data_IF_019478594851
#
_entry.id   IF_019478594851
#
_cell.length_a   1.000
_cell.length_b   1.000
_cell.length_c   1.000
_cell.angle_alpha   90.00
_cell.angle_beta   90.00
_cell.angle_gamma   90.00
#
_symmetry.space_group_name_H-M   'P 1'
#
loop_
_entity.id
_entity.type
_entity.pdbx_description
1 polymer ?
#
# COMPACT_ATOMS: atom_id res chain seq x y z
N UNK A 1 24.33 34.13 8.42
CA UNK A 1 23.70 33.17 7.72
C UNK A 1 22.31 33.49 6.96
N UNK A 2 22.37 34.04 5.68
CA UNK A 2 20.93 34.94 5.48
C UNK A 2 19.97 33.63 4.97
N UNK A 3 18.56 33.84 5.91
CA UNK A 3 17.51 33.97 5.69
C UNK A 3 16.37 32.68 4.73
N UNK A 4 16.12 31.43 5.56
CA UNK A 4 15.82 30.39 5.31
C UNK A 4 14.01 31.22 4.70
N UNK A 5 13.89 30.64 2.97
CA UNK A 5 12.50 30.92 2.31
C UNK A 5 11.56 29.98 2.53
N UNK A 6 10.21 30.09 2.94
CA UNK A 6 9.39 29.13 3.90
C UNK A 6 9.86 27.46 3.33
N UNK A 7 9.34 26.52 4.37
CA UNK A 7 8.99 25.49 4.34
C UNK A 7 8.02 24.66 4.07
N UNK A 8 7.43 24.33 3.13
CA UNK A 8 6.52 23.82 2.49
C UNK A 8 6.08 22.39 3.18
N UNK A 9 5.23 22.16 3.63
CA UNK A 9 4.94 20.53 4.43
C UNK A 9 3.70 20.51 3.77
N UNK A 10 3.53 19.43 4.44
CA UNK A 10 2.40 18.47 4.41
C UNK A 10 1.96 18.48 5.29
N UNK A 11 1.07 18.62 6.14
CA UNK A 11 -0.10 18.64 7.63
C UNK A 11 -0.40 17.32 7.26
N UNK A 12 -0.27 16.48 8.32
CA UNK A 12 -1.34 15.11 8.63
C UNK A 12 -1.92 15.21 9.93
N UNK A 13 -3.67 15.89 9.56
CA UNK A 13 -4.42 16.18 10.31
C UNK A 13 -4.81 15.06 11.71
N UNK A 14 -4.44 14.40 12.09
CA UNK A 14 -4.96 13.37 12.65
C UNK A 14 -4.23 12.72 14.07
N UNK A 15 -5.30 12.93 15.45
CA UNK A 15 -3.73 12.62 16.59
C UNK A 15 -3.07 10.89 16.60
N UNK A 16 -3.99 9.87 15.71
CA UNK A 16 -3.76 8.91 15.87
C UNK A 16 -2.32 7.79 14.85
N UNK A 17 -1.85 9.29 13.85
CA UNK A 17 -0.94 8.92 12.77
C UNK A 17 -0.16 8.38 13.40
N UNK A 18 -0.19 7.09 13.55
CA UNK A 18 0.86 5.97 14.06
C UNK A 18 2.70 5.73 13.28
N UNK A 19 2.62 6.36 12.31
CA UNK A 19 4.42 6.56 11.52
C UNK A 19 5.64 6.85 12.59
N UNK A 20 6.48 6.50 12.34
CA UNK A 20 7.50 6.77 13.09
C UNK A 20 8.12 8.13 13.09
N UNK A 21 8.90 8.41 14.16
CA UNK A 21 9.88 9.66 13.93
C UNK A 21 10.82 9.59 13.49
N UNK A 22 10.71 10.44 12.27
CA UNK A 22 12.25 10.18 11.44
C UNK A 22 12.58 12.03 11.10
N UNK A 23 13.68 12.29 11.21
CA UNK A 23 14.63 13.59 11.04
C UNK A 23 15.75 13.82 10.55
N UNK A 24 16.88 12.18 10.74
CA UNK A 24 17.67 12.18 9.93
C UNK A 24 17.84 11.39 8.05
N UNK A 25 16.75 11.56 7.49
CA UNK A 25 16.54 11.29 6.78
C UNK A 25 16.82 11.91 5.44
N UNK A 26 17.64 11.41 4.67
CA UNK A 26 17.88 12.22 2.99
C UNK A 26 16.91 12.75 2.19
N UNK A 27 15.72 12.06 2.90
CA UNK A 27 14.25 12.30 1.30
C UNK A 27 13.43 12.86 1.94
N UNK A 28 13.04 12.94 4.02
CA UNK A 28 11.98 13.51 3.88
C UNK A 28 12.76 14.40 5.29
N UNK A 29 11.10 14.66 6.50
CA UNK A 29 11.50 14.58 7.52
C UNK A 29 9.81 14.36 8.20
N UNK A 30 9.44 13.79 9.31
CA UNK A 30 8.34 13.73 9.72
C UNK A 30 8.21 13.84 11.27
N UNK A 31 7.69 14.95 11.41
CA UNK A 31 7.32 15.06 13.41
C UNK A 31 7.38 13.61 14.24
N UNK A 32 7.23 14.20 15.15
CA UNK A 32 6.83 12.77 16.29
C UNK A 32 5.66 12.89 16.48
N UNK A 33 4.77 11.46 16.80
CA UNK A 33 3.64 11.62 17.48
C UNK A 33 3.31 12.50 18.97
N UNK A 34 4.42 12.88 20.02
CA UNK A 34 3.94 13.04 20.87
C UNK A 34 5.05 15.32 21.26
N UNK A 35 4.10 15.74 21.67
CA UNK A 35 4.26 17.32 22.07
C UNK A 35 4.39 16.97 23.85
N UNK A 36 5.53 17.91 24.59
CA UNK A 36 5.34 18.05 25.58
C UNK A 36 4.57 19.41 26.16
N UNK A 37 3.62 19.07 26.94
CA UNK A 37 2.66 20.13 27.56
C UNK A 37 3.57 21.05 28.32
N UNK A 38 3.91 22.07 28.25
CA UNK A 38 4.27 23.01 28.78
C UNK A 38 4.22 23.20 30.29
N UNK A 39 2.78 23.21 30.13
CA UNK A 39 2.43 23.28 31.51
C UNK A 39 1.91 22.29 32.85
N UNK A 40 2.32 21.28 32.11
CA UNK A 40 2.38 19.94 33.00
C UNK A 40 3.41 18.88 32.98
N UNK A 41 4.32 18.83 31.89
CA UNK A 41 5.69 17.85 31.85
C UNK A 41 4.81 16.57 31.74
N UNK A 42 3.63 16.64 30.88
CA UNK A 42 2.99 15.16 30.30
C UNK A 42 3.09 15.53 28.98
N UNK A 43 3.45 14.13 28.61
CA UNK A 43 3.42 14.44 27.04
C UNK A 43 1.47 14.09 26.10
N UNK A 44 1.24 14.87 25.79
CA UNK A 44 -0.06 15.04 24.60
C UNK A 44 0.39 14.35 23.05
N UNK A 45 -0.94 13.84 22.68
CA UNK A 45 -0.48 13.26 20.75
C UNK A 45 -0.70 14.65 20.24
N UNK A 46 -0.03 15.10 19.32
CA UNK A 46 -0.06 16.22 18.44
C UNK A 46 -1.13 15.93 17.66
N UNK A 47 -2.10 17.09 17.75
CA UNK A 47 -3.32 17.03 16.65
C UNK A 47 -3.01 16.98 15.45
N UNK A 48 -1.80 17.09 15.21
CA UNK A 48 -0.88 17.61 13.97
C UNK A 48 0.27 17.25 13.62
N UNK A 49 0.64 16.24 12.40
CA UNK A 49 2.06 16.04 12.45
C UNK A 49 2.79 16.41 11.32
N UNK A 50 3.92 17.75 11.11
CA UNK A 50 4.39 18.09 9.84
C UNK A 50 5.23 16.99 9.31
N UNK A 51 4.84 16.94 7.97
CA UNK A 51 5.76 15.96 7.27
C UNK A 51 6.56 17.29 5.99
N UNK A 52 7.70 17.24 5.88
CA UNK A 52 8.22 17.37 4.68
C UNK A 52 9.11 17.04 3.66
N UNK A 53 9.47 17.26 2.59
CA UNK A 53 9.95 16.64 1.87
C UNK A 53 11.83 17.29 1.92
N UNK A 54 12.29 16.54 1.61
CA UNK A 54 13.68 17.02 1.62
C UNK A 54 14.86 16.89 0.29
N UNK A 55 15.22 18.23 -0.72
CA UNK A 55 15.84 18.20 -2.04
C UNK A 55 16.16 19.58 -1.87
N UNK A 56 17.61 19.53 -3.05
CA UNK A 56 18.39 20.77 -2.88
C UNK A 56 17.22 21.53 -3.44
N UNK A 57 16.29 21.53 -3.93
CA UNK A 57 15.36 22.35 -4.65
C UNK A 57 13.64 22.62 -3.63
N UNK A 58 13.84 21.99 -3.09
CA UNK A 58 12.36 22.00 -1.91
C UNK A 58 11.85 23.10 -2.29
N UNK A 59 12.42 24.24 -2.04
CA UNK A 59 11.99 25.66 -2.10
C UNK A 59 11.10 26.32 -3.21
N UNK A 60 11.52 25.37 -4.22
CA UNK A 60 11.29 25.86 -5.50
C UNK A 60 10.02 25.05 -6.04
N UNK A 61 9.93 23.65 -5.62
CA UNK A 61 9.04 23.00 -5.87
C UNK A 61 7.37 23.56 -6.31
N UNK A 62 6.88 24.13 -5.56
CA UNK A 62 5.16 24.62 -5.63
C UNK A 62 5.62 25.33 -6.61
N UNK A 63 6.36 26.27 -6.74
CA UNK A 63 6.87 27.23 -8.29
C UNK A 63 6.62 26.59 -9.58
N UNK A 64 7.51 25.51 -9.61
CA UNK A 64 7.78 24.30 -10.59
C UNK A 64 6.88 23.30 -10.88
N UNK A 65 6.18 22.89 -9.59
CA UNK A 65 5.34 21.53 -10.07
C UNK A 65 3.70 21.79 -9.92
N UNK A 66 3.59 23.26 -9.34
CA UNK A 66 2.49 23.87 -8.93
C UNK A 66 2.10 23.51 -7.50
N UNK A 67 0.59 24.24 -6.71
CA UNK A 67 0.10 23.47 -6.11
C UNK A 67 -0.44 22.27 -6.00
N UNK A 68 -0.72 21.58 -6.53
CA UNK A 68 -1.50 20.13 -7.25
C UNK A 68 -0.46 19.21 -7.24
N UNK A 69 0.61 19.58 -7.68
CA UNK A 69 1.56 18.83 -7.94
C UNK A 69 2.51 18.26 -6.98
N UNK A 70 2.95 19.74 -6.22
CA UNK A 70 3.71 19.45 -4.86
C UNK A 70 2.85 18.75 -4.03
N UNK A 71 1.56 19.07 -3.64
CA UNK A 71 1.26 18.33 -2.70
C UNK A 71 0.97 17.05 -3.23
N UNK A 72 0.52 15.94 -4.52
CA UNK A 72 0.56 14.98 -5.05
C UNK A 72 2.24 14.35 -4.72
N UNK A 73 3.02 15.28 -5.04
CA UNK A 73 4.61 14.26 -4.61
C UNK A 73 4.38 14.40 -2.94
N UNK A 74 4.13 15.38 -2.72
CA UNK A 74 4.49 14.71 -0.53
C UNK A 74 3.70 13.72 -0.27
N UNK A 75 2.39 13.60 -1.02
CA UNK A 75 1.54 12.15 -0.96
C UNK A 75 2.23 11.20 -1.17
N UNK A 76 2.79 10.99 -2.37
CA UNK A 76 3.62 9.97 -2.53
C UNK A 76 4.73 9.68 -2.34
N UNK A 77 5.90 10.67 -1.71
CA UNK A 77 6.43 10.18 -0.90
C UNK A 77 6.38 9.86 0.60
N UNK A 78 5.23 10.46 1.20
CA UNK A 78 4.33 9.83 2.57
C UNK A 78 4.43 8.61 2.36
N UNK A 79 3.31 8.34 1.00
CA UNK A 79 2.97 6.55 0.60
C UNK A 79 3.88 5.70 0.59
N UNK A 80 5.65 6.29 0.38
CA UNK A 80 6.87 5.29 0.35
C UNK A 80 7.05 5.19 1.64
N UNK A 81 6.94 5.82 2.54
CA UNK A 81 7.03 5.93 3.44
C UNK A 81 6.44 5.13 4.21
N UNK A 82 5.17 5.24 4.10
CA UNK A 82 3.89 4.26 4.67
C UNK A 82 4.12 2.92 4.33
N UNK A 83 4.85 2.63 3.32
CA UNK A 83 4.94 1.39 2.80
C UNK A 83 6.14 0.48 3.19
N UNK A 84 7.34 1.62 3.68
CA UNK A 84 8.41 0.95 4.10
C UNK A 84 7.95 0.85 4.98
N UNK A 85 7.64 1.03 6.19
CA UNK A 85 7.22 0.99 7.42
C UNK A 85 6.19 -0.07 7.69
N UNK A 86 5.30 -0.66 6.83
CA UNK A 86 4.42 -1.37 6.53
C UNK A 86 5.20 -2.80 6.04
N UNK A 87 6.48 -2.87 5.21
CA UNK A 87 7.06 -4.05 5.24
C UNK A 87 7.88 -4.31 5.50
N UNK A 88 8.91 -3.16 7.22
CA UNK A 88 9.59 -3.79 8.05
C UNK A 88 8.47 -4.10 8.94
N UNK A 89 7.33 -3.82 9.56
CA UNK A 89 6.70 -4.30 10.49
C UNK A 89 5.96 -5.56 10.26
N UNK A 90 5.67 -6.14 8.75
CA UNK A 90 5.00 -6.92 8.27
C UNK A 90 6.42 -8.31 8.06
N UNK A 91 7.52 -7.84 7.98
CA UNK A 91 9.09 -8.79 7.70
C UNK A 91 9.15 -9.21 9.28
N UNK A 92 9.35 -8.02 10.13
CA UNK A 92 9.46 -8.63 11.84
C UNK A 92 8.77 -9.07 12.33
N UNK A 93 7.11 -9.11 11.54
CA UNK A 93 5.82 -10.45 12.51
C UNK A 93 6.07 -11.62 11.83
N UNK A 94 6.77 -11.82 10.60
CA UNK A 94 6.23 -12.96 9.82
C UNK A 94 7.50 -13.34 8.94
N UNK A 95 9.00 -12.96 9.24
CA UNK A 95 9.81 -13.51 8.33
C UNK A 95 9.87 -14.48 8.46
N UNK A 96 10.00 -15.27 10.04
CA UNK A 96 10.31 -16.91 10.22
C UNK A 96 9.33 -17.87 9.49
N UNK A 97 8.72 -17.42 9.67
CA UNK A 97 7.07 -18.19 9.02
C UNK A 97 7.38 -17.86 7.17
N UNK A 98 7.72 -16.85 6.53
CA UNK A 98 8.19 -16.39 5.14
C UNK A 98 9.33 -17.68 5.04
N UNK A 99 9.96 -18.00 5.89
CA UNK A 99 11.20 -19.07 5.83
C UNK A 99 11.21 -20.54 6.08
N UNK A 100 9.67 -20.40 7.31
CA UNK A 100 9.72 -21.99 7.29
C UNK A 100 8.25 -22.59 6.60
N UNK A 101 7.92 -22.06 5.90
CA UNK A 101 6.43 -22.74 5.91
C UNK A 101 6.35 -23.25 4.75
N UNK A 102 5.48 -24.11 4.78
CA UNK A 102 4.97 -25.00 3.62
C UNK A 102 4.07 -23.91 2.66
N UNK A 103 4.19 -23.50 1.25
CA UNK A 103 2.96 -22.69 1.01
C UNK A 103 1.97 -23.28 0.17
N UNK A 104 0.97 -23.89 1.43
CA UNK A 104 -0.40 -24.50 0.42
C UNK A 104 -1.07 -23.49 0.96
N UNK A 105 -2.22 -23.84 0.62
CA UNK A 105 -3.59 -23.22 0.90
C UNK A 105 -3.99 -23.44 2.47
N UNK A 106 -4.05 -24.48 2.88
CA UNK A 106 -4.22 -24.65 4.53
C UNK A 106 -3.38 -24.28 5.81
N UNK A 107 -1.79 -23.91 5.03
CA UNK A 107 -1.14 -23.24 5.91
C UNK A 107 -0.80 -21.75 5.68
N UNK A 108 -1.24 -21.35 4.90
CA UNK A 108 -2.05 -19.95 4.62
C UNK A 108 -3.00 -19.24 5.72
N UNK A 109 -4.07 -20.05 5.78
CA UNK A 109 -5.37 -20.14 6.34
C UNK A 109 -4.97 -20.19 7.88
N UNK A 110 -4.39 -21.29 8.18
CA UNK A 110 -4.18 -21.34 9.93
C UNK A 110 -3.29 -20.11 9.76
N UNK A 111 -2.44 -19.15 9.29
CA UNK A 111 -1.24 -18.31 9.77
C UNK A 111 -2.28 -17.11 9.39
N UNK A 112 -3.03 -16.47 8.39
CA UNK A 112 -4.20 -15.66 8.67
C UNK A 112 -4.97 -15.42 9.34
N UNK A 113 -5.38 -16.86 10.63
CA UNK A 113 -6.19 -16.98 11.66
C UNK A 113 -5.85 -15.92 12.59
N UNK A 114 -4.46 -15.64 12.61
CA UNK A 114 -3.30 -14.83 14.18
C UNK A 114 -2.95 -13.70 13.07
N UNK A 115 -3.94 -13.11 11.81
CA UNK A 115 -3.22 -12.40 11.33
C UNK A 115 -4.33 -10.70 11.38
N UNK A 116 -4.15 -10.17 11.13
CA UNK A 116 -5.13 -8.66 11.37
C UNK A 116 -4.86 -7.58 10.54
N UNK A 117 -5.45 -7.02 9.30
CA UNK A 117 -4.69 -6.23 8.47
C UNK A 117 -4.67 -4.55 9.29
N UNK A 118 -5.55 -4.57 10.39
CA UNK A 118 -5.69 -3.20 11.55
C UNK A 118 -4.01 -2.94 11.64
N UNK A 119 -3.54 -4.04 11.96
CA UNK A 119 -2.18 -3.60 12.34
C UNK A 119 -1.00 -2.80 11.81
N UNK A 120 -1.57 -2.98 10.23
CA UNK A 120 -0.94 -1.85 9.30
C UNK A 120 -1.25 -0.40 9.02
N UNK A 121 -2.40 -0.39 9.89
CA UNK A 121 -3.05 1.03 9.33
C UNK A 121 -2.29 2.17 10.28
N UNK A 122 -1.23 2.67 9.88
CA UNK A 122 -0.37 4.04 10.20
C UNK A 122 -1.48 5.35 10.52
N UNK A 123 -2.76 5.19 9.60
CA UNK A 123 -3.60 6.59 9.39
C UNK A 123 -2.95 7.84 9.06
N UNK A 124 -2.30 8.06 8.39
CA UNK A 124 -1.02 8.43 7.49
C UNK A 124 -1.60 9.37 6.51
N UNK A 125 -2.06 8.80 5.40
CA UNK A 125 -2.52 9.50 3.67
C UNK A 125 -3.91 9.23 4.21
N UNK A 126 -4.94 8.40 4.61
CA UNK A 126 -6.25 8.65 4.50
C UNK A 126 -6.97 9.72 5.24
N UNK A 127 -6.28 10.09 6.13
CA UNK A 127 -6.64 11.23 7.13
C UNK A 127 -6.59 12.43 6.33
N UNK A 128 -7.10 13.84 7.50
CA UNK A 128 -7.49 14.94 6.01
C UNK A 128 -5.93 15.70 5.79
N UNK A 129 -5.30 15.86 5.14
CA UNK A 129 -3.82 16.36 4.57
C UNK A 129 -3.97 17.27 3.69
N UNK A 130 -2.77 18.36 3.96
CA UNK A 130 -3.12 19.80 3.14
C UNK A 130 -1.69 20.34 2.93
N UNK A 131 -1.55 20.80 2.04
CA UNK A 131 -0.09 21.87 2.13
C UNK A 131 0.04 22.72 2.27
N UNK A 132 0.96 23.14 3.41
CA UNK A 132 0.92 24.65 4.01
C UNK A 132 2.15 24.78 3.73
N UNK A 133 2.36 26.56 3.97
CA UNK A 133 3.58 27.48 4.32
C UNK A 133 3.85 27.25 5.59
N UNK A 134 4.94 26.29 6.28
CA UNK A 134 5.08 26.65 7.82
C UNK A 134 6.35 27.67 7.74
N UNK A 135 5.91 28.28 8.92
CA UNK A 135 7.09 29.02 9.68
C UNK A 135 7.92 28.10 11.23
N UNK A 136 8.98 27.69 10.83
CA UNK A 136 9.52 27.19 11.78
C UNK A 136 10.21 27.33 12.92
N UNK A 137 9.90 28.96 12.51
CA UNK A 137 10.71 29.68 14.16
C UNK A 137 9.74 30.02 14.86
N UNK A 138 8.19 30.43 14.46
CA UNK A 138 6.78 30.71 14.85
C UNK A 138 6.04 29.42 15.22
N UNK A 139 6.28 28.41 14.90
CA UNK A 139 5.94 27.10 14.33
C UNK A 139 4.07 26.90 14.80
N UNK A 140 3.99 27.60 13.36
CA UNK A 140 2.79 27.74 12.71
C UNK A 140 2.79 27.65 11.99
N UNK A 141 1.50 27.23 11.23
CA UNK A 141 0.95 27.36 9.71
C UNK A 141 0.68 29.09 9.50
N UNK A 142 1.18 29.13 8.42
CA UNK A 142 1.19 30.73 7.65
C UNK A 142 0.20 30.92 6.56
N UNK A 143 0.42 29.94 5.45
CA UNK A 143 -0.65 29.58 4.48
C UNK A 143 -0.86 28.41 4.46
N UNK A 144 -2.29 28.39 3.56
CA UNK A 144 -2.94 27.04 2.91
C UNK A 144 -2.85 27.31 1.70
N UNK A 145 -2.44 26.46 0.98
CA UNK A 145 -2.59 26.29 -0.30
C UNK A 145 -3.94 25.27 -0.82
N UNK A 146 -4.25 25.59 -2.03
CA UNK A 146 -5.52 24.62 -2.39
C UNK A 146 -4.71 23.66 -3.43
N UNK A 147 -5.15 22.58 -2.53
CA UNK A 147 -4.99 21.41 -3.35
C UNK A 147 -5.63 19.85 -3.34
N UNK A 148 -6.12 19.26 -3.25
CA UNK A 148 -7.35 17.86 -3.13
C UNK A 148 -6.07 16.57 -3.27
N UNK A 149 -7.08 16.08 -2.64
CA UNK A 149 -6.75 14.30 -3.23
C UNK A 149 -6.75 13.99 -4.31
N UNK A 150 -5.63 13.43 -5.05
CA UNK A 150 -6.15 12.93 -5.89
C UNK A 150 -5.61 11.45 -6.61
N UNK A 151 -6.07 10.22 -6.57
CA UNK A 151 -5.69 9.47 -6.55
C UNK A 151 -4.98 8.96 -7.92
N UNK A 152 -5.38 9.49 -9.08
CA UNK A 152 -5.19 9.20 -10.27
C UNK A 152 -3.85 9.91 -10.23
N UNK A 153 -3.62 11.17 -10.31
CA UNK A 153 -2.07 11.68 -10.45
C UNK A 153 -1.43 11.40 -9.11
N UNK A 154 -1.32 10.81 -7.87
CA UNK A 154 -0.64 10.51 -7.45
C UNK A 154 -0.42 8.79 -7.89
N UNK A 155 -1.09 7.93 -8.20
CA UNK A 155 -0.89 6.87 -8.95
C UNK A 155 0.10 7.17 -10.25
N UNK A 156 -0.18 8.44 -10.98
CA UNK A 156 0.69 8.44 -11.71
C UNK A 156 2.15 8.98 -12.05
N UNK A 157 2.10 9.94 -10.39
CA UNK A 157 3.26 10.26 -9.70
C UNK A 157 3.92 8.97 -9.63
N UNK A 158 3.90 8.24 -8.46
CA UNK A 158 4.07 6.99 -7.99
C UNK A 158 5.13 5.98 -8.81
N UNK A 159 4.40 5.99 -10.26
CA UNK A 159 5.28 5.52 -11.35
C UNK A 159 6.43 6.25 -12.17
N UNK A 160 6.41 7.62 -11.93
CA UNK A 160 7.34 8.31 -12.59
C UNK A 160 7.75 9.72 -12.13
N UNK A 161 8.19 9.52 -10.72
CA UNK A 161 8.70 10.51 -10.07
C UNK A 161 10.05 11.13 -10.75
N UNK A 162 10.31 10.21 -11.06
CA UNK A 162 12.29 10.90 -11.22
C UNK A 162 11.99 11.65 -12.39
N UNK A 163 11.22 10.93 -13.45
CA UNK A 163 10.97 11.22 -14.64
C UNK A 163 9.48 13.11 -14.57
N UNK A 164 8.94 13.01 -13.86
CA UNK A 164 8.26 14.47 -13.62
C UNK A 164 8.55 15.24 -12.99
N UNK A 165 9.92 15.22 -12.42
CA UNK A 165 10.90 16.18 -11.89
C UNK A 165 11.73 16.49 -12.83
N UNK A 166 12.39 15.60 -13.61
CA UNK A 166 13.30 16.06 -14.55
C UNK A 166 12.71 16.73 -15.78
N UNK A 167 11.68 16.50 -16.10
CA UNK A 167 10.73 17.29 -17.02
C UNK A 167 10.04 18.83 -16.60
N UNK A 168 10.29 19.02 -15.67
CA UNK A 168 10.04 20.67 -14.64
C UNK A 168 11.34 21.15 -14.04
N UNK A 169 12.60 20.48 -15.13
CA UNK A 169 14.01 20.89 -14.17
C UNK A 169 13.91 21.13 -12.89
N UNK A 170 13.68 19.82 -12.08
CA UNK A 170 14.18 19.54 -10.63
C UNK A 170 14.71 18.08 -11.01
N UNK A 171 15.72 18.53 -10.45
CA UNK A 171 16.84 17.31 -9.90
C UNK A 171 16.26 15.87 -9.67
N UNK A 172 16.34 14.53 -10.04
CA UNK A 172 15.89 13.87 -9.73
C UNK A 172 16.23 13.68 -8.03
N UNK A 173 15.65 12.72 -7.42
CA UNK A 173 16.38 12.32 -5.48
C UNK A 173 17.79 11.47 -6.14
N UNK A 174 18.64 11.73 -5.46
CA UNK A 174 19.93 10.97 -5.55
C UNK A 174 19.60 9.13 -5.19
N UNK A 175 20.19 8.78 -6.17
CA UNK A 175 20.11 7.30 -6.07
C UNK A 175 21.36 6.90 -4.63
N UNK A 176 20.68 7.02 -3.27
CA UNK A 176 22.02 6.23 -2.40
C UNK A 176 22.72 5.22 -2.56
N UNK A 177 23.64 4.99 -2.60
CA UNK A 177 24.35 3.77 -3.15
C UNK A 177 23.76 2.60 -2.45
N UNK A 178 23.22 1.67 -3.07
CA UNK A 178 22.97 0.40 -2.58
C UNK A 178 24.09 -0.61 -2.05
N UNK A 179 24.63 -0.54 -0.96
CA UNK A 179 25.29 -1.51 0.02
C UNK A 179 24.40 -2.91 -0.12
N UNK A 180 25.45 -4.02 -0.65
CA UNK A 180 24.72 -5.10 -0.52
C UNK A 180 23.99 -5.35 1.19
N UNK A 181 23.28 -5.90 1.59
CA UNK A 181 22.52 -6.08 2.59
C UNK A 181 21.31 -5.17 2.92
N UNK A 182 20.06 -5.68 2.83
CA UNK A 182 19.04 -5.59 3.45
C UNK A 182 19.28 -5.84 4.73
N UNK A 183 18.83 -3.93 5.24
CA UNK A 183 18.30 -4.20 6.73
C UNK A 183 17.36 -3.62 6.63
N UNK A 184 15.64 -4.24 6.70
CA UNK A 184 14.69 -3.09 6.51
C UNK A 184 14.58 -1.80 7.05
N UNK A 185 15.23 -2.01 8.18
CA UNK A 185 15.62 -0.61 9.01
C UNK A 185 15.96 0.65 8.56
N UNK A 186 16.26 0.85 7.14
CA UNK A 186 16.75 1.78 6.53
C UNK A 186 15.77 2.01 5.45
N UNK A 187 14.23 3.17 5.95
CA UNK A 187 13.49 3.85 5.19
C UNK A 187 14.12 4.14 3.78
N UNK A 188 15.38 5.02 3.88
CA UNK A 188 15.63 5.64 2.69
C UNK A 188 15.98 5.11 1.59
N UNK A 189 16.14 3.61 1.69
CA UNK A 189 17.01 2.92 0.77
C UNK A 189 16.10 2.41 0.41
N UNK A 190 14.78 1.48 1.11
CA UNK A 190 13.84 1.09 0.58
C UNK A 190 12.74 2.26 -0.28
N UNK A 191 13.13 3.53 -0.11
CA UNK A 191 12.22 4.13 -0.55
C UNK A 191 12.60 4.87 -1.88
N UNK A 192 14.08 4.98 -2.24
CA UNK A 192 15.23 5.17 -3.09
C UNK A 192 14.69 4.07 -4.35
N UNK A 193 14.63 2.98 -3.79
CA UNK A 193 14.24 1.82 -4.27
C UNK A 193 12.54 1.99 -5.34
N UNK A 194 11.63 2.75 -4.66
CA UNK A 194 10.76 2.57 -4.98
C UNK A 194 10.44 4.01 -5.93
N UNK A 195 11.36 4.62 -5.93
CA UNK A 195 11.50 5.76 -6.44
C UNK A 195 12.18 5.69 -8.03
N UNK A 196 12.99 4.84 -8.16
CA UNK A 196 13.88 4.48 -9.10
C UNK A 196 13.24 3.49 -9.89
N UNK A 197 12.56 2.62 -9.80
CA UNK A 197 11.83 1.26 -10.19
C UNK A 197 10.31 1.35 -9.97
N UNK A 198 9.98 2.52 -11.39
CA UNK A 198 8.50 2.24 -11.66
C UNK A 198 7.79 1.31 -11.58
N UNK A 199 7.87 0.26 -11.86
CA UNK A 199 6.98 -1.26 -11.14
C UNK A 199 6.53 -0.96 -9.30
N UNK A 200 7.73 -0.70 -9.08
CA UNK A 200 7.61 -0.73 -7.53
C UNK A 200 7.06 0.17 -6.78
N UNK A 201 7.20 1.59 -7.15
CA UNK A 201 6.83 2.62 -6.77
C UNK A 201 5.05 2.51 -6.53
N UNK A 202 4.57 2.25 -7.92
CA UNK A 202 3.28 1.88 -8.26
C UNK A 202 3.05 1.23 -6.98
N UNK A 203 3.31 -0.35 -7.58
CA UNK A 203 2.60 -1.29 -6.16
C UNK A 203 2.48 -1.65 -5.23
N UNK A 204 3.82 -0.29 -4.44
CA UNK A 204 4.34 -0.16 -2.97
C UNK A 204 3.32 1.07 -2.82
N UNK A 205 2.95 1.93 -3.30
CA UNK A 205 1.82 2.86 -3.16
C UNK A 205 0.45 2.61 -3.07
N UNK A 206 0.11 1.25 -4.16
CA UNK A 206 -1.56 0.79 -4.57
C UNK A 206 -1.13 -0.16 -2.57
N UNK A 207 -0.22 -0.68 -2.47
CA UNK A 207 -0.52 -1.95 -1.22
C UNK A 207 -0.51 -1.53 0.37
N UNK A 208 0.33 -0.25 -0.10
CA UNK A 208 -0.22 0.64 1.69
C UNK A 208 -1.33 1.11 1.90
N UNK A 209 -2.38 1.33 0.40
CA UNK A 209 -3.70 1.90 0.65
C UNK A 209 -4.70 0.50 1.31
N UNK A 210 -3.62 -0.89 1.38
CA UNK A 210 -4.88 -2.03 2.04
C UNK A 210 -4.61 -1.78 3.43
N UNK A 211 -5.31 -1.20 4.08
CA UNK A 211 -4.91 -1.09 5.40
C UNK A 211 -6.38 -1.33 6.93
N UNK A 212 -7.38 -1.38 5.80
CA UNK A 212 -8.83 -1.99 6.55
C UNK A 212 -9.63 -2.71 5.25
N UNK A 213 -10.71 -3.71 5.47
CA UNK A 213 -11.71 -4.14 4.57
C UNK A 213 -12.93 -3.12 3.88
N UNK A 214 -12.51 -1.36 4.67
CA UNK A 214 -13.97 -1.23 4.51
C UNK A 214 -13.66 -0.10 3.23
N UNK A 215 -12.33 -0.35 2.57
CA UNK A 215 -12.11 0.08 1.05
C UNK A 215 -13.12 -0.67 0.13
N UNK A 216 -13.80 0.21 -0.61
CA UNK A 216 -15.04 -0.36 -1.64
C UNK A 216 -13.63 -0.95 -2.87
N UNK A 217 -12.60 -0.23 -2.96
CA UNK A 217 -11.62 -0.80 -4.00
C UNK A 217 -10.41 -2.01 -3.56
N UNK A 218 -10.61 -2.52 -2.18
CA UNK A 218 -9.74 -3.37 -2.16
C UNK A 218 -9.88 -4.16 -2.60
N UNK A 219 -10.80 -5.22 -3.14
CA UNK A 219 -10.61 -6.20 -4.12
C UNK A 219 -10.11 -6.02 -5.56
N UNK A 220 -10.03 -4.51 -6.27
CA UNK A 220 -9.33 -4.38 -7.34
C UNK A 220 -8.05 -4.21 -6.81
N UNK A 221 -7.53 -3.44 -5.86
CA UNK A 221 -5.88 -3.32 -5.43
C UNK A 221 -5.31 -4.39 -5.12
N UNK A 222 -5.92 -5.47 -4.51
CA UNK A 222 -5.39 -6.82 -4.13
C UNK A 222 -5.09 -7.23 -5.56
N UNK A 223 -6.06 -7.16 -6.62
CA UNK A 223 -6.17 -7.77 -7.47
C UNK A 223 -4.80 -7.35 -8.77
N UNK A 224 -5.09 -5.63 -9.09
CA UNK A 224 -4.09 -5.25 -9.92
C UNK A 224 -2.63 -5.43 -9.26
N UNK A 225 -2.61 -5.34 -7.94
CA UNK A 225 -0.98 -6.07 -7.53
C UNK A 225 -0.97 -7.37 -7.96
N UNK A 226 -1.57 -8.25 -8.02
CA UNK A 226 -1.21 -9.56 -8.15
C UNK A 226 -1.26 -9.91 -9.68
N UNK A 227 -1.90 -9.31 -10.25
CA UNK A 227 -1.65 -9.26 -11.93
C UNK A 227 -0.51 -8.73 -12.58
N UNK A 228 -0.26 -7.44 -11.80
CA UNK A 228 1.22 -6.71 -11.90
C UNK A 228 2.21 -7.40 -11.99
N UNK A 229 2.55 -7.82 -10.61
CA UNK A 229 3.65 -8.74 -9.68
C UNK A 229 4.03 -9.90 -10.93
N UNK A 230 2.72 -10.75 -11.40
CA UNK A 230 2.83 -12.02 -12.19
C UNK A 230 2.98 -11.45 -13.44
N UNK A 231 2.72 -10.11 -14.05
CA UNK A 231 3.53 -9.76 -15.61
C UNK A 231 4.71 -9.20 -15.52
N UNK A 232 5.40 -8.87 -14.48
CA UNK A 232 6.97 -8.45 -14.14
C UNK A 232 7.47 -10.01 -14.12
N UNK A 233 6.92 -10.90 -13.18
CA UNK A 233 7.48 -12.23 -13.41
C UNK A 233 8.25 -12.64 -14.61
N UNK A 234 7.05 -12.86 -15.31
CA UNK A 234 7.13 -13.56 -16.57
C UNK A 234 8.00 -12.33 -17.78
N UNK A 235 7.84 -10.66 -17.54
CA UNK A 235 8.47 -10.31 -18.61
C UNK A 235 10.03 -9.77 -18.17
N UNK A 236 10.40 -9.73 -16.56
CA UNK A 236 11.74 -9.30 -16.07
C UNK A 236 12.13 -10.36 -15.09
N UNK A 237 12.07 -11.80 -15.49
CA UNK A 237 12.97 -12.61 -14.81
C UNK A 237 14.34 -12.59 -14.77
N UNK A 238 15.00 -12.19 -15.48
CA UNK A 238 16.00 -11.64 -15.56
C UNK A 238 16.98 -10.32 -14.16
N UNK A 239 15.81 -9.80 -13.82
CA UNK A 239 15.84 -9.02 -12.86
C UNK A 239 15.80 -10.11 -11.15
N UNK A 240 15.28 -11.15 -11.45
CA UNK A 240 15.24 -11.67 -10.58
C UNK A 240 16.81 -13.05 -10.09
N UNK A 241 17.21 -13.27 -8.41
CA UNK A 241 17.73 -13.72 -8.16
C UNK A 241 16.89 -15.38 -8.58
N UNK A 242 17.16 -15.98 -9.53
CA UNK A 242 16.84 -17.28 -9.69
C UNK A 242 17.15 -18.23 -9.07
N UNK A 243 18.55 -18.25 -7.71
CA UNK A 243 18.56 -19.55 -6.98
C UNK A 243 18.43 -18.73 -5.47
N UNK A 244 17.85 -17.67 -5.27
CA UNK A 244 17.38 -17.12 -4.01
C UNK A 244 16.09 -17.74 -3.11
N UNK A 245 16.22 -18.17 -2.19
CA UNK A 245 15.06 -19.32 -1.77
C UNK A 245 13.87 -18.10 -1.31
N UNK A 246 13.81 -16.92 -1.56
CA UNK A 246 12.72 -15.92 -1.75
C UNK A 246 12.11 -15.87 -3.16
N UNK A 247 12.90 -16.13 -3.76
CA UNK A 247 12.58 -16.21 -5.89
C UNK A 247 11.55 -17.26 -5.67
N UNK A 248 12.07 -18.71 -5.93
CA UNK A 248 11.48 -20.02 -5.61
C UNK A 248 10.16 -19.73 -4.92
N UNK A 249 9.50 -19.31 -3.74
CA UNK A 249 8.84 -19.20 -2.81
C UNK A 249 7.79 -18.14 -3.58
N UNK A 250 8.33 -17.12 -4.42
CA UNK A 250 7.12 -16.24 -4.44
C UNK A 250 6.45 -16.58 -5.87
N UNK A 251 7.20 -17.40 -6.67
CA UNK A 251 6.86 -18.62 -7.91
C UNK A 251 5.68 -19.61 -6.98
N UNK A 252 6.45 -20.14 -6.35
CA UNK A 252 5.35 -20.99 -5.52
C UNK A 252 3.94 -20.53 -5.29
N UNK A 253 3.84 -19.34 -4.59
CA UNK A 253 2.52 -18.63 -4.17
C UNK A 253 2.05 -17.65 -5.58
N UNK A 254 2.52 -17.06 -6.23
CA UNK A 254 1.66 -16.84 -7.61
C UNK A 254 1.32 -17.44 -8.47
N UNK A 255 1.77 -18.90 -8.48
CA UNK A 255 1.23 -20.41 -8.76
C UNK A 255 -0.60 -20.52 -8.59
N UNK A 256 -0.12 -20.40 -6.74
CA UNK A 256 -0.74 -21.26 -6.12
C UNK A 256 -2.52 -19.90 -6.27
N UNK A 257 -1.82 -18.76 -5.96
CA UNK A 257 -3.13 -17.77 -6.33
C UNK A 257 -3.73 -17.57 -8.14
N UNK A 258 -2.98 -18.15 -8.69
CA UNK A 258 -3.33 -18.03 -10.03
C UNK A 258 -4.22 -19.40 -10.47
N UNK A 259 -4.05 -20.49 -10.38
CA UNK A 259 -4.59 -21.91 -10.81
C UNK A 259 -5.88 -22.45 -10.43
N UNK A 260 -5.47 -23.01 -9.55
CA UNK A 260 -7.37 -24.09 -9.37
C UNK A 260 -7.53 -23.78 -7.94
N UNK A 261 -6.70 -23.07 -7.16
CA UNK A 261 -6.65 -22.26 -5.89
C UNK A 261 -7.30 -20.81 -5.89
N UNK A 262 -7.10 -19.79 -7.42
CA UNK A 262 -7.89 -18.46 -7.44
C UNK A 262 -8.93 -18.14 -6.99
N UNK A 263 -10.00 -18.97 -7.14
CA UNK A 263 -11.31 -18.90 -6.85
C UNK A 263 -11.86 -18.67 -5.20
N UNK A 264 -10.23 -18.88 -4.57
CA UNK A 264 -10.47 -18.67 -2.91
C UNK A 264 -9.55 -17.55 -2.76
N UNK A 265 -8.54 -16.88 -3.57
CA UNK A 265 -8.49 -15.46 -3.20
C UNK A 265 -9.16 -14.91 -3.89
N UNK A 266 -8.46 -13.92 -4.89
CA UNK A 266 -9.51 -12.52 -5.28
C UNK A 266 -10.33 -12.98 -5.95
N UNK A 267 -10.60 -14.55 -6.74
CA UNK A 267 -11.41 -14.80 -7.72
C UNK A 267 -12.80 -15.55 -7.41
N UNK A 268 -13.09 -14.91 -5.54
CA UNK A 268 -14.28 -15.09 -5.56
C UNK A 268 -14.89 -14.43 -5.78
N UNK A 269 -14.98 -13.16 -6.38
CA UNK A 269 -15.64 -11.95 -6.79
C UNK A 269 -15.13 -11.68 -8.51
N UNK A 270 -15.04 -12.87 -9.04
CA UNK A 270 -14.86 -13.07 -10.39
C UNK A 270 -16.15 -13.93 -10.80
N UNK A 271 -17.07 -13.07 -10.56
CA UNK A 271 -18.68 -13.97 -10.81
C UNK A 271 -19.50 -12.43 -11.28
N UNK A 272 -19.52 -11.97 -12.29
CA UNK A 272 -20.20 -10.66 -12.55
C UNK A 272 -21.73 -11.53 -13.33
N UNK A 273 -21.38 -12.53 -13.33
CA UNK A 273 -23.24 -12.81 -13.90
C UNK A 273 -24.02 -13.25 -12.71
N UNK A 274 -23.10 -13.63 -11.79
CA UNK A 274 -23.56 -14.06 -10.34
C UNK A 274 -24.10 -12.94 -9.05
N UNK A 275 -22.84 -12.06 -9.11
CA UNK A 275 -22.42 -11.13 -8.14
C UNK A 275 -22.75 -9.56 -8.33
N UNK A 276 -22.83 -9.59 -9.80
CA UNK A 276 -23.61 -7.89 -10.30
C UNK A 276 -22.05 -7.53 -9.83
N UNK A 277 -22.76 -5.94 -9.25
CA UNK A 277 -21.67 -5.17 -8.88
C UNK A 277 -20.68 -5.15 -8.19
N UNK A 278 -20.92 -6.19 -7.10
CA UNK A 278 -19.90 -6.58 -6.49
C UNK A 278 -18.92 -7.55 -6.66
N UNK A 279 -18.76 -8.00 -8.08
CA UNK A 279 -17.97 -8.33 -9.12
C UNK A 279 -16.70 -7.81 -9.79
N UNK A 280 -15.25 -8.04 -9.33
CA UNK A 280 -14.46 -7.47 -10.23
C UNK A 280 -14.42 -6.94 -11.13
N UNK A 281 -15.16 -7.94 -12.52
CA UNK A 281 -15.17 -7.56 -13.83
C UNK A 281 -16.92 -7.51 -14.19
N UNK A 282 -16.90 -6.45 -15.40
CA UNK A 282 -17.99 -6.65 -15.57
C UNK A 282 -18.44 -7.68 -16.81
N UNK A 283 -19.54 -8.20 -16.73
CA UNK A 283 -19.92 -9.11 -17.14
C UNK A 283 -19.31 -9.20 -18.76
N UNK A 284 -18.44 -10.60 -19.22
CA UNK A 284 -18.18 -10.52 -20.80
C UNK A 284 -19.56 -10.86 -21.09
N UNK A 285 -20.41 -10.84 -21.53
CA UNK A 285 -21.75 -11.06 -22.12
C UNK A 285 -21.42 -10.80 -23.67
N UNK A 286 -21.27 -11.99 -24.22
CA UNK A 286 -21.59 -12.28 -25.61
C UNK A 286 -23.01 -12.24 -25.87
N UNK A 287 -23.35 -11.36 -26.33
CA UNK A 287 -24.66 -10.51 -26.69
C UNK A 287 -26.37 -11.60 -26.75
N UNK A 288 -25.24 -13.11 -27.48
CA UNK A 288 -26.81 -14.14 -27.15
C UNK A 288 -26.60 -14.77 -25.56
N UNK A 289 -26.02 -14.62 -25.23
CA UNK A 289 -25.92 -14.87 -23.68
C UNK A 289 -27.49 -14.06 -22.77
N UNK A 290 -27.43 -12.87 -23.22
CA UNK A 290 -28.10 -11.16 -22.48
C UNK A 290 -29.33 -11.92 -22.38
N UNK A 291 -29.73 -12.72 -23.65
CA UNK A 291 -31.37 -13.28 -23.58
C UNK A 291 -32.12 -13.97 -22.38
N UNK A 292 -30.90 -14.97 -22.09
CA UNK A 292 -31.15 -15.63 -20.92
C UNK A 292 -30.68 -15.24 -19.75
N UNK A 293 -31.53 -14.96 -19.08
CA UNK A 293 -31.99 -13.88 -17.67
C UNK A 293 -30.49 -14.25 -16.65
N UNK A 294 -29.91 -12.69 -16.42
CA UNK A 294 -28.63 -12.66 -15.92
C UNK A 294 -29.32 -13.24 -13.81
N UNK A 295 -28.75 -14.52 -13.44
CA UNK A 295 -28.71 -14.84 -12.96
C UNK A 295 -28.15 -14.63 -11.30
N UNK A 296 -28.34 -13.31 -11.03
CA UNK A 296 -27.82 -13.15 -9.89
C UNK A 296 -28.31 -13.88 -8.73
N UNK A 297 -27.35 -13.78 -7.55
CA UNK A 297 -27.57 -14.36 -6.46
C UNK A 297 -28.58 -14.30 -5.43
N UNK A 298 -30.14 -14.83 -5.69
CA UNK A 298 -30.62 -14.52 -4.43
C UNK A 298 -30.44 -14.51 -3.17
N UNK A 299 -29.56 -13.65 -2.35
CA UNK A 299 -29.00 -14.33 -1.07
C UNK A 299 -30.57 -14.53 -0.07
N UNK A 300 -30.83 -15.84 0.68
CA UNK A 300 -32.13 -16.02 1.34
C UNK A 300 -31.48 -15.84 3.18
N UNK A 301 -30.23 -15.75 3.28
CA UNK A 301 -29.92 -15.34 5.09
C UNK A 301 -29.00 -14.85 4.94
N UNK A 302 -28.34 -14.88 6.48
CA UNK A 302 -26.69 -14.47 6.77
C UNK A 302 -26.32 -14.97 7.43
N UNK A 303 -25.24 -15.55 7.69
CA UNK A 303 -24.69 -17.00 8.18
C UNK A 303 -24.16 -16.46 9.85
N UNK A 304 -25.01 -17.29 10.65
CA UNK A 304 -24.82 -17.39 12.14
C UNK A 304 -23.56 -18.26 12.21
N UNK A 305 -22.64 -18.44 11.75
CA UNK A 305 -21.14 -19.44 12.11
C UNK A 305 -20.40 -18.24 12.22
N UNK A 306 -18.95 -19.16 13.40
CA UNK A 306 -17.76 -18.67 12.96
C UNK A 306 -16.93 -19.05 11.77
N UNK A 307 -16.09 -18.23 11.67
CA UNK A 307 -15.22 -18.55 10.56
C UNK A 307 -14.24 -19.74 10.19
N UNK A 308 -14.83 -20.70 9.43
CA UNK A 308 -13.83 -22.19 9.67
C UNK A 308 -13.16 -21.97 8.57
N UNK A 309 -13.31 -22.13 7.14
CA UNK A 309 -11.82 -22.50 5.45
C UNK A 309 -12.42 -20.73 4.78
N UNK A 310 -11.84 -20.51 3.85
CA UNK A 310 -12.39 -18.97 2.76
C UNK A 310 -13.02 -19.85 1.63
N UNK A 311 -12.65 -21.84 1.82
CA UNK A 311 -13.37 -22.76 0.89
C UNK A 311 -15.09 -22.77 1.13
N UNK A 312 -15.13 -23.04 2.36
CA UNK A 312 -16.88 -23.14 2.87
C UNK A 312 -17.41 -21.73 3.16
N UNK A 313 -16.83 -20.67 3.55
CA UNK A 313 -17.46 -19.80 3.14
C UNK A 313 -17.84 -19.06 1.64
N UNK A 314 -17.16 -19.54 0.56
CA UNK A 314 -17.32 -19.29 -0.59
C UNK A 314 -18.48 -20.63 -1.12
N UNK A 315 -18.44 -21.80 -0.32
CA UNK A 315 -19.57 -22.74 -0.97
C UNK A 315 -21.07 -22.58 -0.42
N UNK A 316 -20.86 -21.38 1.17
CA UNK A 316 -21.94 -21.43 1.52
C UNK A 316 -22.71 -19.86 0.43
N UNK A 317 -21.59 -19.44 0.06
CA UNK A 317 -22.21 -18.12 -0.39
C UNK A 317 -22.41 -18.17 -1.96
N UNK A 318 -21.98 -18.92 -2.67
CA UNK A 318 -22.23 -19.79 -3.75
C UNK A 318 -23.67 -20.78 -4.27
N UNK A 319 -23.28 -21.55 -3.17
CA UNK A 319 -24.66 -22.44 -3.02
C UNK A 319 -25.37 -22.55 -2.57
N UNK A 320 -24.90 -22.16 -0.77
CA UNK A 320 -26.48 -22.20 -0.11
C UNK A 320 -27.24 -20.52 -0.35
N UNK A 321 -26.50 -20.05 -0.77
CA UNK A 321 -27.21 -18.39 -1.03
C UNK A 321 -26.86 -18.13 0.06
N UNK A 322 -25.87 -17.76 0.92
CA UNK A 322 -26.25 -17.23 2.36
C UNK A 322 -24.76 -16.03 2.45
N UNK A 323 -25.36 -14.95 2.96
CA UNK A 323 -24.59 -14.08 3.32
C UNK A 323 -23.06 -14.10 4.04
N UNK A 324 -21.80 -13.87 3.79
CA UNK A 324 -20.86 -14.36 5.00
C UNK A 324 -20.88 -12.89 6.23
N UNK A 325 -21.15 -13.41 7.18
CA UNK A 325 -21.29 -12.18 8.56
C UNK A 325 -19.93 -11.65 8.21
N UNK A 326 -19.79 -10.82 9.47
CA UNK A 326 -19.13 -9.45 9.26
C UNK A 326 -17.42 -10.46 9.93
N UNK A 327 -17.43 -11.14 10.59
CA UNK A 327 -16.03 -12.18 11.21
C UNK A 327 -15.50 -13.18 9.95
N UNK A 328 -16.46 -13.51 8.93
CA UNK A 328 -16.14 -14.31 7.89
C UNK A 328 -15.83 -13.42 7.04
N UNK A 329 -15.88 -12.03 6.34
CA UNK A 329 -15.49 -11.18 5.59
C UNK A 329 -14.67 -10.56 5.93
N UNK A 330 -14.14 -10.31 7.41
CA UNK A 330 -12.72 -9.82 8.06
C UNK A 330 -12.11 -10.93 7.91
N UNK A 331 -12.71 -12.30 7.72
CA UNK A 331 -11.38 -13.91 7.79
C UNK A 331 -10.88 -13.85 6.66
N UNK A 332 -11.76 -13.37 5.54
CA UNK A 332 -11.25 -13.60 4.06
C UNK A 332 -10.52 -12.53 3.74
N UNK A 333 -11.16 -11.38 4.23
CA UNK A 333 -9.91 -9.97 3.57
C UNK A 333 -8.91 -10.38 4.71
N UNK A 334 -8.39 -10.76 5.75
CA UNK A 334 -7.06 -10.98 6.53
C UNK A 334 -6.20 -12.05 5.41
N UNK A 335 -6.95 -12.90 5.31
CA UNK A 335 -6.75 -13.97 4.47
C UNK A 335 -6.11 -13.46 3.07
N UNK A 336 -6.35 -12.38 2.42
CA UNK A 336 -6.01 -11.72 1.17
C UNK A 336 -5.05 -10.81 1.33
N UNK A 337 -5.40 -10.36 2.13
CA UNK A 337 -4.36 -9.12 2.59
C UNK A 337 -2.70 -10.05 3.30
N UNK A 338 -3.08 -10.80 4.19
CA UNK A 338 -1.70 -11.49 4.57
C UNK A 338 -0.98 -12.17 3.38
N UNK A 339 -1.93 -12.68 2.07
CA UNK A 339 -1.91 -13.58 1.17
C UNK A 339 -0.65 -12.64 -0.20
N UNK A 340 -1.43 -11.52 0.05
CA UNK A 340 -1.09 -10.26 -1.10
C UNK A 340 0.13 -9.65 -0.29
N UNK A 341 0.45 -9.41 1.03
CA UNK A 341 1.84 -8.83 1.76
C UNK A 341 2.85 -10.17 1.66
N UNK A 342 2.90 -11.42 1.83
CA UNK A 342 3.75 -12.17 1.78
C UNK A 342 3.95 -12.33 -0.12
N UNK A 343 3.42 -11.88 -0.95
CA UNK A 343 3.55 -11.93 -2.58
C UNK A 343 5.13 -10.81 -2.58
N UNK A 344 3.90 -9.52 -2.06
CA UNK A 344 4.85 -7.79 -2.32
C UNK A 344 5.76 -8.18 -1.64
N UNK A 345 6.10 -8.71 -0.57
CA UNK A 345 7.02 -8.97 0.49
C UNK A 345 8.24 -9.67 -0.48
N UNK A 346 8.20 -10.87 -1.21
CA UNK A 346 8.50 -11.29 -1.13
C UNK A 346 9.17 -10.83 -2.98
N UNK A 347 8.28 -10.26 -3.56
CA UNK A 347 8.75 -9.77 -5.00
C UNK A 347 9.72 -8.62 -4.73
N UNK A 348 9.39 -7.62 -3.43
CA UNK A 348 10.26 -6.81 -3.35
C UNK A 348 11.41 -7.10 -3.21
N UNK A 349 11.93 -7.89 -1.88
CA UNK A 349 13.07 -8.34 -2.03
C UNK A 349 14.05 -9.32 -3.05
N UNK A 350 12.78 -9.81 -3.29
CA UNK A 350 13.51 -10.85 -4.66
C UNK A 350 14.37 -10.45 -5.68
N UNK A 351 13.75 -8.75 -6.24
CA UNK A 351 13.62 -7.79 -7.41
C UNK A 351 15.06 -7.29 -7.33
N UNK A 352 16.51 -8.07 -8.04
CA UNK A 352 17.45 -7.65 -8.07
C UNK A 352 17.58 -5.89 -8.47
N UNK A 353 17.91 -5.14 -7.84
CA UNK A 353 18.91 -3.84 -8.33
C UNK A 353 19.78 -3.82 -9.29
N UNK A 354 19.24 -3.60 -10.44
CA UNK A 354 20.26 -3.33 -11.65
C UNK A 354 21.86 -2.28 -11.26
N UNK A 355 22.88 -3.26 -11.89
CA UNK A 355 24.09 -2.28 -11.43
C UNK A 355 24.53 -1.98 -12.30
#
# INVERSE_FOLDING_TARGET
>A
MNYFLPNVSLIIDHPNCDLPWIHNSEIFSIEGKWEVNEYSDTYSPRTRRLFFLKHPQVNSLTRLLGEQGTYSLHRVILSFFDASVKLNDFIDAYYENIKQNKLTLAELESQAKQYSINKFNYNSIEVPTFLCEYDSKLFRVKEHYKAYPNELLESLFSMNVNNILINHGVTPYKNLSEGAFFNTKEHDKTITKMLTHREIGMVMHTWRKLNNYSSIDFIANVSKILEFIRADLIKNEDKFGNSEDHFIKLEKLIKLVSDKERRLFFGMFNDAERLGFISRHGTSVDKKKLQEEMHLIDYISISDKEPNTVAEIRESMMKDHIIPNASELAYVYDFWHYTTSLIVTLWFVSRRTML
#
